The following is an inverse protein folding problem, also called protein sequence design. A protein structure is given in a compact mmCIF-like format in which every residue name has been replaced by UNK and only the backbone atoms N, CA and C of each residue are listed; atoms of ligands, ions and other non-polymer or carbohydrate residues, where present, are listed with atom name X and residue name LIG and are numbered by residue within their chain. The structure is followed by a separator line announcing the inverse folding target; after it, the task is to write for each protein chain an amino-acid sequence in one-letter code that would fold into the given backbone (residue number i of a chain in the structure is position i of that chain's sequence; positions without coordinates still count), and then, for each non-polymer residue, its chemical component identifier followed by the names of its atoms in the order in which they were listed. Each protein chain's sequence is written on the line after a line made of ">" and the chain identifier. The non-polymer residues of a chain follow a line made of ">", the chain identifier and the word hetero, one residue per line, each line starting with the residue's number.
data_IF_945192225696
#
_entry.id   IF_945192225696
#
_cell.length_a   1.000
_cell.length_b   1.000
_cell.length_c   1.000
_cell.angle_alpha   90.00
_cell.angle_beta   90.00
_cell.angle_gamma   90.00
#
_symmetry.space_group_name_H-M   'P 1'
#
loop_
_entity.id
_entity.type
_entity.pdbx_description
1 polymer ?
#
# COMPACT_ATOMS: atom_id res chain seq x y z
N UNK A 1 -18.38 24.35 -11.90
CA UNK A 1 -18.06 24.29 -11.64
C UNK A 1 -17.22 24.29 -11.77
N UNK A 2 -17.23 23.94 -11.57
CA UNK A 2 -16.24 23.97 -11.37
C UNK A 2 -15.98 22.86 -11.31
N UNK A 3 -15.25 22.69 -11.05
CA UNK A 3 -15.12 21.93 -10.65
C UNK A 3 -14.28 21.68 -11.08
N UNK A 4 -13.87 21.57 -11.60
CA UNK A 4 -13.59 21.32 -11.54
C UNK A 4 -12.66 20.93 -12.22
N UNK A 5 -12.66 21.05 -12.23
CA UNK A 5 -12.15 20.38 -13.18
C UNK A 5 -11.56 20.64 -13.48
N UNK A 6 -11.41 20.60 -14.22
CA UNK A 6 -10.42 19.52 -13.64
C UNK A 6 -9.70 20.03 -14.70
N UNK A 7 -9.27 19.59 -14.97
CA UNK A 7 -8.69 19.51 -15.49
C UNK A 7 -7.52 19.34 -15.81
N UNK A 8 -7.09 19.57 -16.21
CA UNK A 8 -6.00 19.44 -16.05
C UNK A 8 -5.30 19.46 -16.52
N UNK A 9 -4.05 19.63 -16.18
CA UNK A 9 -3.34 20.29 -16.20
C UNK A 9 -1.91 19.54 -16.40
N UNK A 10 -1.06 19.62 -16.27
CA UNK A 10 -0.13 18.74 -16.63
C UNK A 10 1.21 19.07 -15.66
N UNK A 11 0.90 20.18 -14.62
CA UNK A 11 2.10 20.14 -13.62
C UNK A 11 1.97 18.92 -12.48
N UNK A 12 3.06 18.68 -11.58
CA UNK A 12 2.56 18.23 -10.35
C UNK A 12 1.66 19.25 -9.70
N UNK A 13 2.42 20.15 -9.48
CA UNK A 13 1.51 21.02 -8.46
C UNK A 13 -0.20 21.19 -9.10
N UNK A 14 -0.53 21.58 -10.16
CA UNK A 14 -1.26 22.01 -10.15
C UNK A 14 -2.11 20.64 -10.83
N UNK A 15 -1.71 19.06 -11.13
CA UNK A 15 -2.40 18.26 -10.78
C UNK A 15 -3.04 17.56 -9.18
N UNK A 16 -2.10 18.13 -8.64
CA UNK A 16 -2.57 18.21 -6.84
C UNK A 16 -3.67 18.74 -6.74
N UNK A 17 -3.36 19.79 -6.84
CA UNK A 17 -4.88 21.02 -6.56
C UNK A 17 -6.04 20.26 -7.22
N UNK A 18 -6.18 19.70 -8.45
CA UNK A 18 -7.09 19.27 -9.07
C UNK A 18 -7.53 18.25 -9.20
N UNK A 19 -6.84 17.28 -8.12
CA UNK A 19 -7.10 16.09 -7.61
C UNK A 19 -8.67 15.57 -7.34
N UNK A 20 -9.51 15.05 -7.62
CA UNK A 20 -10.59 14.37 -6.80
C UNK A 20 -10.24 14.24 -5.50
N UNK A 21 -11.51 14.79 -4.42
CA UNK A 21 -11.75 14.43 -3.63
C UNK A 21 -11.21 12.57 -3.00
N UNK A 22 -12.20 11.92 -4.28
CA UNK A 22 -11.90 10.79 -4.05
C UNK A 22 -9.95 10.15 -4.06
N UNK A 23 -9.87 10.64 -4.81
CA UNK A 23 -7.70 10.57 -4.86
C UNK A 23 -7.40 10.57 -3.51
N UNK A 24 -8.06 12.12 -3.05
CA UNK A 24 -7.21 12.11 -1.65
C UNK A 24 -7.65 11.32 -0.73
N UNK A 25 -8.76 11.12 -0.55
CA UNK A 25 -9.40 10.04 0.53
C UNK A 25 -8.35 8.84 0.41
N UNK A 26 -8.27 8.56 -0.56
CA UNK A 26 -7.90 6.89 -1.21
C UNK A 26 -6.04 7.10 -0.55
N UNK A 27 -5.86 8.22 -1.12
CA UNK A 27 -4.39 8.33 -0.32
C UNK A 27 -4.09 8.04 1.30
N UNK A 28 -5.17 9.33 2.02
CA UNK A 28 -5.13 9.18 2.89
C UNK A 28 -5.24 7.85 3.38
N UNK A 29 -6.12 7.18 3.02
CA UNK A 29 -6.22 5.64 3.83
C UNK A 29 -5.14 4.96 3.42
N UNK A 30 -4.59 5.22 2.44
CA UNK A 30 -2.97 3.90 2.03
C UNK A 30 -2.08 4.83 2.69
N UNK A 31 -2.17 5.87 3.44
CA UNK A 31 -1.06 6.38 4.49
C UNK A 31 -1.82 5.46 5.75
N UNK A 32 -2.72 5.20 6.02
CA UNK A 32 -2.85 4.61 7.55
C UNK A 32 -2.79 3.30 7.04
N UNK A 33 -3.35 2.30 5.91
CA UNK A 33 -2.45 0.95 5.65
C UNK A 33 -1.51 0.93 6.03
N UNK A 34 -0.23 1.56 5.37
CA UNK A 34 1.42 1.20 5.13
C UNK A 34 1.66 1.28 6.53
N UNK A 35 1.57 2.92 7.19
CA UNK A 35 1.94 3.46 8.38
C UNK A 35 1.72 2.74 9.50
N UNK A 36 0.24 1.96 9.84
CA UNK A 36 -0.17 1.31 10.68
C UNK A 36 -0.99 0.00 10.73
N UNK A 37 -0.64 -0.40 9.51
CA UNK A 37 -0.57 -2.22 9.06
C UNK A 37 0.44 -2.85 8.83
N UNK A 38 1.28 -1.60 8.10
CA UNK A 38 2.71 -2.78 7.80
C UNK A 38 1.72 -3.13 6.21
N UNK A 39 1.27 -2.71 5.55
CA UNK A 39 0.44 -3.91 4.22
C UNK A 39 1.70 -3.25 3.37
N UNK A 40 1.57 -4.08 2.24
CA UNK A 40 2.52 -4.49 1.28
C UNK A 40 1.61 -3.53 0.13
N UNK A 41 2.65 -2.59 -1.18
CA UNK A 41 2.06 -2.11 -1.73
C UNK A 41 0.25 -2.65 -2.64
N UNK A 42 0.85 -3.67 -3.07
CA UNK A 42 -0.43 -4.70 -3.58
C UNK A 42 -1.46 -4.82 -2.85
N UNK A 43 -1.66 -5.15 -1.72
CA UNK A 43 -2.36 -5.63 -0.54
C UNK A 43 -2.87 -3.95 -0.38
N UNK A 44 -2.23 -2.87 -0.13
CA UNK A 44 -2.69 -1.18 0.07
C UNK A 44 -4.24 -1.57 -1.05
N UNK A 45 -3.45 -1.48 -2.46
CA UNK A 45 -4.68 -1.36 -3.89
C UNK A 45 -5.78 -2.35 -3.50
N UNK A 46 -5.44 -3.22 -2.86
CA UNK A 46 -6.67 -4.72 -3.15
C UNK A 46 -7.48 -4.73 -2.07
N UNK A 47 -7.22 -3.59 -0.75
CA UNK A 47 -7.73 -3.25 0.32
C UNK A 47 -8.59 -1.60 0.06
N UNK A 48 -8.45 -1.03 -1.34
CA UNK A 48 -8.64 0.31 -1.69
C UNK A 48 -9.94 0.23 -2.62
N UNK A 49 -9.57 -1.04 -3.14
CA UNK A 49 -10.37 -1.43 -4.25
C UNK A 49 -11.61 -2.50 -4.04
N UNK A 50 -11.56 -2.98 -2.42
CA UNK A 50 -12.32 -4.25 -2.03
C UNK A 50 -14.07 -3.65 -1.93
N UNK A 51 -14.70 -5.06 -2.76
CA UNK A 51 -15.96 -4.15 -2.57
C UNK A 51 -16.75 -4.31 -1.03
N UNK A 52 -15.61 -5.39 -0.29
CA UNK A 52 -15.70 -6.05 1.41
C UNK A 52 -15.04 -4.75 2.06
N UNK A 53 -14.07 -3.84 1.72
CA UNK A 53 -13.14 -3.10 2.40
C UNK A 53 -13.73 -1.33 2.01
N UNK A 54 -12.57 -0.74 1.45
CA UNK A 54 -12.97 0.90 0.83
C UNK A 54 -13.91 1.72 -0.46
N UNK A 55 -13.86 0.40 -1.36
CA UNK A 55 -14.39 0.32 -2.26
C UNK A 55 -14.24 1.52 -3.27
N UNK A 56 -13.13 2.39 -3.45
CA UNK A 56 -12.59 3.06 -4.37
C UNK A 56 -12.38 2.63 -5.71
N UNK A 57 -12.56 3.58 -6.71
CA UNK A 57 -12.37 3.01 -8.22
C UNK A 57 -10.65 2.31 -8.14
N UNK A 58 -10.23 2.14 -9.04
CA UNK A 58 -9.16 1.56 -9.25
C UNK A 58 -8.09 2.98 -9.32
N UNK A 59 -8.99 3.53 -10.45
CA UNK A 59 -7.90 4.77 -10.56
C UNK A 59 -7.60 5.80 -9.11
N UNK A 60 -8.21 5.82 -8.31
CA UNK A 60 -8.14 6.50 -7.22
C UNK A 60 -7.17 5.58 -6.72
N UNK A 61 -6.99 4.24 -6.15
CA UNK A 61 -6.56 3.43 -5.62
C UNK A 61 -4.92 3.35 -5.91
N UNK A 62 -5.07 3.51 -7.89
CA UNK A 62 -3.74 3.24 -8.00
C UNK A 62 -2.84 4.92 -7.72
N UNK A 63 -3.86 5.91 -7.51
CA UNK A 63 -3.29 7.59 -7.26
C UNK A 63 -2.76 7.02 -6.09
N UNK A 64 -3.78 6.90 -5.36
CA UNK A 64 -3.26 6.58 -4.15
C UNK A 64 -1.83 5.50 -3.44
N UNK A 65 -1.49 4.36 -4.54
CA UNK A 65 -0.09 3.45 -4.04
C UNK A 65 1.19 4.03 -4.78
N UNK A 66 0.72 5.04 -5.92
CA UNK A 66 1.43 6.02 -6.52
C UNK A 66 2.41 7.07 -5.67
N UNK A 67 1.77 7.33 -4.94
CA UNK A 67 2.02 8.69 -4.30
C UNK A 67 1.91 8.58 -2.53
N UNK A 68 1.41 7.60 -2.25
CA UNK A 68 2.03 7.20 -0.75
C UNK A 68 3.10 7.21 -0.68
N UNK A 69 3.41 7.88 0.67
CA UNK A 69 4.37 7.98 1.07
C UNK A 69 5.66 6.96 1.88
N UNK A 70 5.77 5.93 2.00
CA UNK A 70 5.84 4.30 2.30
C UNK A 70 7.38 3.75 2.27
N UNK A 71 7.73 3.38 3.07
CA UNK A 71 8.59 2.00 3.06
C UNK A 71 8.25 1.03 2.81
N UNK A 72 7.98 0.25 1.48
CA UNK A 72 7.34 -0.56 1.42
C UNK A 72 8.21 -1.89 1.87
N UNK A 73 9.68 -2.13 2.09
CA UNK A 73 10.68 -2.67 2.71
C UNK A 73 10.43 -2.98 4.08
N UNK A 74 10.23 -1.51 4.49
CA UNK A 74 10.50 -1.26 6.13
C UNK A 74 8.86 -2.25 6.59
N UNK A 75 7.53 -1.89 5.79
CA UNK A 75 6.76 -2.68 5.99
C UNK A 75 7.00 -4.14 5.94
N UNK A 76 7.40 -5.03 4.96
CA UNK A 76 7.65 -5.73 4.96
C UNK A 76 8.53 -6.63 6.34
N UNK A 77 9.47 -5.79 6.51
CA UNK A 77 10.48 -6.39 7.84
C UNK A 77 9.34 -6.12 8.89
N UNK A 78 8.98 -5.20 9.38
CA UNK A 78 7.56 -5.02 10.56
C UNK A 78 6.72 -6.17 10.18
N UNK A 79 6.28 -6.61 9.54
CA UNK A 79 5.23 -7.52 9.08
C UNK A 79 6.10 -9.22 9.41
N UNK A 80 7.22 -9.61 8.97
CA UNK A 80 8.07 -10.72 8.95
C UNK A 80 8.72 -10.37 10.83
N UNK A 81 9.09 -9.80 11.92
CA UNK A 81 9.32 -9.55 12.77
C UNK A 81 7.57 -9.92 13.87
N UNK A 82 6.67 -9.33 13.70
CA UNK A 82 4.96 -10.22 13.87
C UNK A 82 5.67 -11.36 13.72
N UNK A 83 5.42 -12.20 12.18
CA UNK A 83 5.16 -13.02 12.03
C UNK A 83 6.61 -14.22 13.27
N UNK A 84 7.57 -13.64 13.15
CA UNK A 84 8.86 -14.00 14.29
C UNK A 84 8.28 -14.17 15.36
N UNK A 85 7.98 -13.06 15.64
CA UNK A 85 7.78 -13.09 17.39
C UNK A 85 6.50 -12.98 18.09
N UNK A 86 5.49 -13.18 17.31
CA UNK A 86 4.10 -13.50 17.77
C UNK A 86 3.49 -14.79 16.91
N UNK A 87 4.10 -15.44 16.24
CA UNK A 87 3.73 -16.76 15.68
C UNK A 87 4.66 -17.67 15.44
N UNK A 88 6.02 -17.50 15.70
CA UNK A 88 7.08 -18.34 15.85
C UNK A 88 7.59 -18.83 14.73
N UNK A 89 7.58 -18.02 13.52
CA UNK A 89 7.68 -18.83 12.40
C UNK A 89 8.65 -18.70 11.91
N UNK A 90 9.49 -20.02 11.62
CA UNK A 90 10.48 -20.19 10.14
C UNK A 90 11.34 -18.84 9.00
N UNK A 91 11.89 -18.55 9.32
CA UNK A 91 12.43 -17.38 7.97
C UNK A 91 11.81 -18.26 6.78
N UNK A 92 11.48 -19.57 6.58
CA UNK A 92 11.53 -19.89 5.36
C UNK A 92 10.21 -19.77 5.08
N UNK A 93 9.18 -19.68 6.10
CA UNK A 93 7.91 -19.60 6.26
C UNK A 93 7.09 -18.85 6.43
N UNK A 94 8.64 -17.37 6.66
CA UNK A 94 7.42 -16.36 6.95
C UNK A 94 7.65 -15.36 5.58
N UNK A 95 8.79 -16.10 4.57
CA UNK A 95 9.06 -15.52 3.55
C UNK A 95 8.14 -15.92 2.32
N UNK A 96 7.83 -17.05 3.00
CA UNK A 96 6.34 -17.85 1.89
C UNK A 96 5.18 -16.79 2.02
N UNK A 97 5.17 -16.54 3.05
CA UNK A 97 3.55 -15.69 3.96
C UNK A 97 3.86 -14.72 3.30
N UNK A 98 4.75 -13.79 3.39
CA UNK A 98 5.11 -12.43 2.95
C UNK A 98 4.74 -12.19 1.14
N UNK A 99 5.31 -13.03 0.07
CA UNK A 99 5.19 -13.22 -1.02
C UNK A 99 3.69 -13.94 -1.68
N UNK A 100 3.15 -14.73 -0.64
CA UNK A 100 2.00 -15.29 -1.38
C UNK A 100 1.05 -14.03 -1.80
N UNK A 101 -0.25 -14.48 -2.71
CA UNK A 101 -1.00 -13.89 -3.31
C UNK A 101 -1.87 -14.24 -2.68
N UNK A 102 -1.94 -15.11 -1.45
CA UNK A 102 -3.02 -15.01 -0.74
C UNK A 102 -2.94 -14.65 0.96
N UNK A 103 -1.37 -14.26 1.09
CA UNK A 103 -0.60 -13.88 1.84
C UNK A 103 -0.50 -11.76 1.76
N UNK A 104 0.48 -11.69 1.95
CA UNK A 104 0.99 -10.27 2.56
C UNK A 104 1.85 -9.73 1.09
N UNK A 105 1.34 -10.68 0.16
CA UNK A 105 1.64 -9.93 -1.41
C UNK A 105 3.11 -8.91 -1.34
N UNK A 106 3.73 -9.41 -0.60
CA UNK A 106 4.81 -8.15 -0.83
C UNK A 106 6.10 -8.35 -2.41
N UNK A 107 6.75 -8.20 -2.69
CA UNK A 107 7.72 -8.34 -3.99
C UNK A 107 8.92 -9.32 -3.23
N UNK A 108 9.28 -9.45 -3.79
CA UNK A 108 10.62 -10.97 -3.49
C UNK A 108 11.49 -10.26 -3.25
N UNK A 109 11.88 -8.90 -3.58
CA UNK A 109 12.86 -8.34 -3.14
C UNK A 109 12.99 -7.62 -1.97
N UNK A 110 11.18 -7.47 -1.39
CA UNK A 110 10.92 -6.69 -0.18
C UNK A 110 10.89 -8.10 0.86
N UNK A 111 10.94 -8.95 0.28
CA UNK A 111 10.50 -10.22 1.32
C UNK A 111 12.23 -10.34 1.63
N UNK A 112 13.21 -10.93 0.62
CA UNK A 112 14.03 -10.68 0.72
C UNK A 112 15.03 -9.60 2.11
N UNK A 113 14.75 -8.35 1.32
CA UNK A 113 15.26 -7.52 2.75
C UNK A 113 14.66 -7.67 4.12
N UNK A 114 13.37 -8.13 3.98
CA UNK A 114 13.03 -8.45 5.59
C UNK A 114 13.64 -9.48 6.14
N UNK A 115 13.82 -10.61 5.46
CA UNK A 115 14.13 -11.88 6.06
C UNK A 115 15.67 -11.53 6.12
N UNK A 116 16.41 -10.69 5.44
CA UNK A 116 18.14 -10.63 5.99
C UNK A 116 18.32 -9.43 6.94
N UNK A 117 16.89 -8.78 7.27
CA UNK A 117 17.35 -8.14 8.40
C UNK A 117 16.65 -8.73 9.64
N UNK A 118 15.68 -9.73 9.63
CA UNK A 118 15.02 -9.96 10.87
C UNK A 118 16.08 -10.20 11.77
#
# INVERSE_FOLDING_TARGET
>A
VSQGQSETTAEPKAAEASVPTEYKSGLKKAESYSNLMHMSKQGVYDQLTSEYGEQFSPEAAQYAIDNVKADWNANALEKAKSYQDTMSMSPSAIRDQLTSEYGEKFTEEEADYAIANL
#
